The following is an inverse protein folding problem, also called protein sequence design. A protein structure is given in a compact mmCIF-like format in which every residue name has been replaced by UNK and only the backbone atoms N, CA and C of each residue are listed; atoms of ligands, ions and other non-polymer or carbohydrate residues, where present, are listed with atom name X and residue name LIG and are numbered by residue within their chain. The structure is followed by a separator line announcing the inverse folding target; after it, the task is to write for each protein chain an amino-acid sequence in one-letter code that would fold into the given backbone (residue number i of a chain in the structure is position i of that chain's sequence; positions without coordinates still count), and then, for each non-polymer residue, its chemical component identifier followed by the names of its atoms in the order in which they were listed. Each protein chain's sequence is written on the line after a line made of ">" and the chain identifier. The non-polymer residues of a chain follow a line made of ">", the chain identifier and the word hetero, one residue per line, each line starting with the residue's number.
data_IF_404811801638
#
_entry.id   IF_404811801638
#
_cell.length_a   1.000
_cell.length_b   1.000
_cell.length_c   1.000
_cell.angle_alpha   90.00
_cell.angle_beta   90.00
_cell.angle_gamma   90.00
#
_symmetry.space_group_name_H-M   'P 1'
#
loop_
_entity.id
_entity.type
_entity.pdbx_description
1 polymer ?
#
# COMPACT_ATOMS: atom_id res chain seq x y z
N UNK A 1 -42.43 13.98 5.62
CA UNK A 1 -41.32 14.42 4.21
C UNK A 1 -40.13 15.99 5.16
N UNK A 2 -39.03 15.19 5.17
CA UNK A 2 -37.89 15.77 5.79
C UNK A 2 -36.48 15.20 4.94
N UNK A 3 -36.52 15.92 4.17
CA UNK A 3 -34.85 15.78 3.16
C UNK A 3 -33.77 14.75 3.72
N UNK A 4 -33.54 13.71 3.06
CA UNK A 4 -32.54 13.28 2.58
C UNK A 4 -31.19 13.36 1.96
N UNK A 5 -30.09 14.04 3.04
CA UNK A 5 -29.23 14.13 2.61
C UNK A 5 -28.07 13.04 2.03
N UNK A 6 -28.09 12.98 0.76
CA UNK A 6 -27.32 12.21 0.38
C UNK A 6 -26.10 12.54 -0.11
N UNK A 7 -25.02 12.18 1.00
CA UNK A 7 -23.83 12.67 0.60
C UNK A 7 -22.62 11.96 -0.23
N UNK A 8 -22.43 12.04 -1.40
CA UNK A 8 -21.70 11.04 -2.30
C UNK A 8 -19.94 11.22 -1.84
N UNK A 9 -19.86 10.19 -1.65
CA UNK A 9 -17.93 9.95 -1.46
C UNK A 9 -17.07 9.78 -0.80
N UNK A 10 -16.22 8.60 -0.99
CA UNK A 10 -15.26 7.77 -0.74
C UNK A 10 -15.09 7.00 0.64
N UNK A 11 -14.27 6.13 0.23
CA UNK A 11 -14.48 4.86 1.57
C UNK A 11 -14.37 5.14 2.52
N UNK A 12 -15.25 4.83 3.73
CA UNK A 12 -14.83 5.21 4.97
C UNK A 12 -14.43 5.22 6.21
N UNK A 13 -13.31 4.56 5.89
CA UNK A 13 -12.22 4.11 6.68
C UNK A 13 -10.91 4.03 6.78
N UNK A 14 -10.03 4.83 7.76
CA UNK A 14 -8.36 5.19 7.17
C UNK A 14 -7.72 3.73 7.30
N UNK A 15 -6.97 3.57 6.70
CA UNK A 15 -6.07 1.87 6.72
C UNK A 15 -5.80 2.41 8.26
N UNK A 16 -5.91 1.14 9.11
CA UNK A 16 -5.93 0.88 10.71
C UNK A 16 -4.05 0.53 10.62
N UNK A 17 -3.77 0.78 11.74
CA UNK A 17 -2.32 0.41 12.53
C UNK A 17 -1.97 -0.89 11.66
N UNK A 18 -2.98 -2.07 12.09
CA UNK A 18 -2.62 -3.55 12.01
C UNK A 18 -2.60 -3.94 10.55
N UNK A 19 -3.81 -3.45 9.84
CA UNK A 19 -3.81 -3.47 8.31
C UNK A 19 -2.26 -2.76 7.82
N UNK A 20 -1.72 -1.88 8.08
CA UNK A 20 -0.43 -1.34 7.91
C UNK A 20 1.00 -2.40 7.97
N UNK A 21 0.69 -3.36 9.42
CA UNK A 21 1.56 -3.88 9.87
C UNK A 21 1.79 -5.34 8.41
N UNK A 22 0.09 -5.98 8.71
CA UNK A 22 -0.04 -6.65 7.30
C UNK A 22 0.55 -6.63 6.08
N UNK A 23 -0.09 -5.53 5.47
CA UNK A 23 0.75 -4.47 4.46
C UNK A 23 2.22 -4.89 4.64
N UNK A 24 2.90 -4.26 5.58
CA UNK A 24 4.67 -4.31 5.34
C UNK A 24 4.66 -6.07 5.75
N UNK A 25 4.52 -6.76 6.38
CA UNK A 25 4.65 -7.91 6.23
C UNK A 25 4.24 -8.48 5.05
N UNK A 26 3.32 -8.44 4.07
CA UNK A 26 3.63 -8.93 2.70
C UNK A 26 4.89 -8.26 1.62
N UNK A 27 5.15 -7.07 1.85
CA UNK A 27 6.64 -6.51 1.20
C UNK A 27 7.58 -7.06 1.83
N UNK A 28 7.53 -7.37 3.27
CA UNK A 28 8.87 -8.49 3.44
C UNK A 28 9.28 -9.29 2.85
N UNK A 29 7.99 -10.23 2.60
CA UNK A 29 7.98 -11.40 1.97
C UNK A 29 8.10 -11.83 0.84
N UNK A 30 7.66 -10.91 0.23
CA UNK A 30 7.39 -11.29 -1.61
C UNK A 30 8.74 -10.43 -2.09
N UNK A 31 8.25 -8.71 -1.37
CA UNK A 31 8.98 -7.67 -2.12
C UNK A 31 10.73 -7.61 -1.50
N UNK A 32 10.95 -8.29 -0.56
CA UNK A 32 12.29 -7.86 0.17
C UNK A 32 12.40 -6.92 0.63
N UNK A 33 11.62 -5.96 1.58
CA UNK A 33 11.62 -4.74 2.10
C UNK A 33 12.17 -5.03 3.68
N UNK A 34 12.80 -4.45 4.32
CA UNK A 34 14.00 -4.30 5.08
C UNK A 34 12.90 -4.94 6.71
N UNK A 35 13.22 -5.83 7.12
CA UNK A 35 12.57 -6.45 8.54
C UNK A 35 13.26 -5.41 9.64
N UNK A 36 13.04 -4.81 9.92
CA UNK A 36 13.90 -3.96 11.20
C UNK A 36 12.29 -3.14 11.77
N UNK A 37 12.23 -3.20 13.29
CA UNK A 37 10.97 -2.78 13.85
C UNK A 37 11.05 -1.11 13.18
N UNK A 38 11.95 -0.56 13.21
CA UNK A 38 12.29 0.88 13.10
C UNK A 38 11.45 1.27 11.47
N UNK A 39 11.58 0.50 10.86
CA UNK A 39 11.20 0.71 9.46
C UNK A 39 9.69 0.31 9.24
N UNK A 40 9.51 -1.01 9.93
CA UNK A 40 7.80 -1.74 10.56
C UNK A 40 6.73 -0.15 10.73
N UNK A 41 7.67 0.58 11.75
CA UNK A 41 7.16 1.57 12.76
C UNK A 41 6.94 2.65 11.78
N UNK A 42 7.88 3.19 10.87
CA UNK A 42 7.99 4.36 9.89
C UNK A 42 7.01 4.29 8.74
N UNK A 43 6.75 2.91 8.22
CA UNK A 43 5.63 2.65 7.44
C UNK A 43 4.16 2.78 7.89
N UNK A 44 4.16 1.89 8.63
CA UNK A 44 2.81 1.92 9.99
C UNK A 44 2.24 3.29 9.99
N UNK A 45 3.58 3.93 10.62
CA UNK A 45 3.23 5.22 11.63
C UNK A 45 2.82 6.67 9.59
N UNK A 46 3.57 6.19 8.19
CA UNK A 46 3.22 6.73 7.15
C UNK A 46 2.06 6.46 6.75
N UNK A 47 1.33 5.25 6.76
CA UNK A 47 -0.31 4.65 5.96
C UNK A 47 -1.27 5.26 7.38
N UNK A 48 -0.85 5.15 8.24
CA UNK A 48 -2.06 5.81 9.49
C UNK A 48 -2.23 6.81 9.66
N UNK A 49 -0.81 8.13 9.54
CA UNK A 49 -1.01 9.30 9.27
C UNK A 49 -1.44 10.15 8.09
N UNK A 50 -1.38 9.18 7.47
CA UNK A 50 -1.91 9.98 5.58
C UNK A 50 -0.50 10.81 5.26
N UNK A 51 0.33 10.73 5.52
CA UNK A 51 1.62 11.21 5.44
C UNK A 51 2.07 12.01 3.97
N UNK A 52 0.78 11.16 3.25
CA UNK A 52 1.11 10.76 1.66
C UNK A 52 0.72 9.92 0.77
N UNK A 53 1.03 9.84 -0.63
CA UNK A 53 0.18 9.07 -1.62
C UNK A 53 1.61 7.59 -1.96
N UNK A 54 2.70 7.70 -1.30
CA UNK A 54 3.94 7.28 -2.21
C UNK A 54 4.86 6.75 -0.67
N UNK A 55 5.34 5.44 -0.36
CA UNK A 55 6.08 5.37 0.94
C UNK A 55 7.34 4.75 -0.21
N UNK A 56 8.80 4.72 -0.08
CA UNK A 56 9.85 3.80 -0.63
C UNK A 56 10.29 2.80 0.25
N UNK A 57 10.33 1.64 -0.07
CA UNK A 57 10.39 0.43 1.13
C UNK A 57 11.69 -0.52 0.34
N UNK A 58 11.99 0.18 -0.81
CA UNK A 58 13.06 -0.71 -1.84
C UNK A 58 12.85 -1.79 -2.05
N UNK A 59 14.00 -2.97 -1.40
CA UNK A 59 13.98 -4.08 -1.57
C UNK A 59 14.31 -4.75 -2.65
N UNK A 60 13.43 -5.76 -3.22
CA UNK A 60 13.88 -6.74 -4.84
C UNK A 60 13.56 -5.79 -6.17
N UNK A 61 12.88 -4.80 -5.31
CA UNK A 61 12.10 -3.89 -6.67
C UNK A 61 13.53 -2.49 -6.92
N UNK A 62 14.64 -2.84 -6.13
CA UNK A 62 15.79 -1.63 -5.81
C UNK A 62 15.57 -0.28 -5.60
N UNK A 63 15.87 0.36 -5.92
CA UNK A 63 15.76 2.25 -5.48
C UNK A 63 14.24 2.88 -5.46
N UNK A 64 13.45 1.52 -6.64
CA UNK A 64 11.88 1.98 -7.01
C UNK A 64 10.97 1.51 -6.73
N UNK A 65 11.11 0.28 -5.33
CA UNK A 65 10.42 0.06 -4.37
C UNK A 65 9.32 0.86 -3.97
N UNK A 66 8.00 1.39 -4.81
CA UNK A 66 7.32 2.52 -4.09
C UNK A 66 5.79 1.35 -3.99
N UNK A 67 5.00 2.00 -2.66
CA UNK A 67 3.91 1.95 -1.95
C UNK A 67 2.92 2.41 -2.76
N UNK A 68 1.79 2.81 -3.28
CA UNK A 68 1.12 3.66 -3.62
C UNK A 68 -0.16 3.64 -2.84
N UNK A 69 -0.29 4.24 -1.69
CA UNK A 69 -1.96 4.63 -0.64
C UNK A 69 -3.49 4.91 -1.26
N UNK A 70 -3.10 5.48 -2.90
CA UNK A 70 -3.98 5.91 -3.58
C UNK A 70 -4.69 7.35 -3.19
N UNK A 71 -3.94 8.01 -2.09
CA UNK A 71 -4.05 9.30 -1.04
C UNK A 71 -5.12 9.30 -0.20
N UNK A 72 -6.00 7.63 0.11
CA UNK A 72 -7.41 7.28 0.91
C UNK A 72 -8.10 7.60 -0.12
N UNK A 73 -8.17 7.89 -1.26
CA UNK A 73 -9.65 8.67 -1.97
C UNK A 73 -10.23 7.27 -2.69
N UNK A 74 -9.83 6.23 -3.43
CA UNK A 74 -10.32 5.55 -3.87
C UNK A 74 -9.76 3.94 -4.41
N UNK A 75 -9.67 3.25 -3.36
CA UNK A 75 -9.08 1.83 -3.10
C UNK A 75 -8.09 1.36 -3.13
N UNK A 76 -7.96 0.71 -2.49
CA UNK A 76 -7.07 -0.94 -2.43
C UNK A 76 -5.39 -0.44 -2.62
N UNK A 77 -4.45 -0.76 -1.75
CA UNK A 77 -2.94 0.07 -1.95
C UNK A 77 -2.49 -1.00 -2.89
N UNK A 78 -1.41 -0.40 -3.79
CA UNK A 78 -0.91 -1.38 -4.54
C UNK A 78 0.98 -1.04 -4.83
N UNK A 79 1.67 -1.93 -5.19
CA UNK A 79 2.79 -1.54 -5.55
C UNK A 79 3.43 -1.30 -7.14
N UNK A 80 4.52 -0.51 -7.35
CA UNK A 80 4.69 -0.34 -8.48
C UNK A 80 6.74 -0.37 -8.42
N UNK A 81 7.49 -0.17 -9.69
CA UNK A 81 8.53 0.44 -9.74
C UNK A 81 8.77 1.28 -10.79
N UNK A 82 9.62 1.82 -11.07
CA UNK A 82 10.13 2.75 -12.38
C UNK A 82 9.96 1.62 -13.83
N UNK A 83 9.31 2.36 -14.65
CA UNK A 83 9.31 1.98 -16.13
C UNK A 83 10.51 1.57 -16.66
N UNK A 84 11.36 2.53 -16.50
CA UNK A 84 13.18 1.78 -16.99
C UNK A 84 13.33 0.60 -16.16
N UNK A 85 13.20 0.48 -15.15
CA UNK A 85 12.85 -0.27 -13.95
C UNK A 85 12.13 -1.91 -14.13
N UNK A 86 11.78 -1.49 -14.84
CA UNK A 86 11.00 -3.13 -15.61
C UNK A 86 11.44 -3.96 -15.75
N UNK A 87 11.83 -5.12 -14.86
CA UNK A 87 11.79 -6.37 -15.73
C UNK A 87 10.55 -6.92 -15.33
N UNK A 88 10.60 -8.59 -16.09
CA UNK A 88 9.74 -9.62 -16.16
C UNK A 88 10.06 -10.28 -14.38
N UNK A 89 11.29 -10.32 -14.07
CA UNK A 89 11.20 -10.40 -12.61
C UNK A 89 10.46 -9.72 -11.53
N UNK A 90 10.51 -8.46 -11.66
CA UNK A 90 9.94 -7.27 -11.20
C UNK A 90 8.56 -7.21 -11.12
N UNK A 91 8.10 -7.40 -12.77
CA UNK A 91 6.39 -7.45 -12.71
C UNK A 91 6.14 -9.04 -11.96
N UNK A 92 6.70 -10.22 -11.87
CA UNK A 92 6.01 -11.41 -11.26
C UNK A 92 5.79 -10.74 -9.55
N UNK A 93 6.79 -10.47 -9.05
CA UNK A 93 6.39 -9.66 -7.65
C UNK A 93 6.13 -8.78 -7.47
N UNK A 94 5.53 -7.43 -8.04
CA UNK A 94 3.97 -6.68 -8.13
C UNK A 94 3.40 -7.12 -8.36
N UNK A 95 3.04 -8.20 -9.36
CA UNK A 95 1.79 -9.08 -9.56
C UNK A 95 1.40 -9.63 -8.44
N UNK A 96 2.53 -10.29 -7.36
CA UNK A 96 2.17 -11.00 -6.45
C UNK A 96 1.62 -10.49 -4.91
N UNK A 97 2.49 -9.54 -5.19
CA UNK A 97 1.85 -8.20 -4.13
C UNK A 97 0.74 -7.80 -3.72
N UNK A 98 0.37 -7.22 -5.68
CA UNK A 98 -1.18 -6.43 -5.23
C UNK A 98 -1.80 -7.48 -5.69
N UNK A 99 -2.02 -8.74 -5.93
CA UNK A 99 -2.91 -9.86 -5.55
C UNK A 99 -2.99 -9.40 -4.30
N UNK A 100 -2.30 -10.14 -3.16
CA UNK A 100 -2.12 -10.01 -1.73
C UNK A 100 -2.86 -8.93 -1.17
N UNK A 101 -2.23 -7.26 -1.76
CA UNK A 101 -2.89 -6.17 -1.20
C UNK A 101 -4.25 -6.26 -1.41
N UNK A 102 -4.62 -6.87 -2.60
CA UNK A 102 -6.17 -6.93 -3.20
C UNK A 102 -6.91 -7.43 -2.00
N UNK A 103 -6.66 -8.57 -1.45
CA UNK A 103 -7.08 -9.45 -0.18
C UNK A 103 -7.75 -8.55 0.78
N UNK A 104 -5.87 -7.62 1.20
CA UNK A 104 -6.01 -7.35 2.77
C UNK A 104 -7.30 -6.29 2.93
N UNK A 105 -7.26 -5.52 1.23
CA UNK A 105 -7.79 -3.86 0.89
C UNK A 105 -9.19 -4.58 0.32
N UNK A 106 -10.27 -5.47 0.38
CA UNK A 106 -11.21 -5.47 -0.54
C UNK A 106 -11.82 -4.21 -1.11
N UNK A 107 -12.16 -3.98 -2.05
CA UNK A 107 -13.31 -2.93 -2.27
C UNK A 107 -14.35 -2.64 -1.69
N UNK A 108 -14.49 -1.91 -1.12
CA UNK A 108 -15.99 -1.71 -0.50
C UNK A 108 -16.65 -1.24 -1.23
#
# INVERSE_FOLDING_TARGET
>A
MRTVSIIHGHSRYPITWDQAEDAYTVLVREAGAIDTPEERYAFAYYLAKREGDEYRFQGKLGFGGKFRNNGNHDCTPYIDCYPEDMTEQRKIIINRVNAQLSELFPRS
#
